data_IF_392403686250
#
_entry.id   IF_392403686250
#
_cell.length_a   1.000
_cell.length_b   1.000
_cell.length_c   1.000
_cell.angle_alpha   90.00
_cell.angle_beta   90.00
_cell.angle_gamma   90.00
#
_symmetry.space_group_name_H-M   'P 1'
#
loop_
_entity.id
_entity.type
_entity.pdbx_description
1 polymer ?
#
# COMPACT_ATOMS: atom_id res chain seq x y z
N UNK A 1 38.63 -22.20 -1.54
CA UNK A 1 37.90 -21.96 -0.62
C UNK A 1 36.98 -20.77 -0.41
N UNK A 2 36.16 -20.90 -0.31
CA UNK A 2 34.97 -20.21 0.86
C UNK A 2 33.87 -21.30 0.86
N UNK A 3 33.42 -20.92 2.52
CA UNK A 3 32.71 -21.35 3.29
C UNK A 3 31.34 -21.54 2.78
N UNK A 4 30.21 -22.52 3.13
CA UNK A 4 28.84 -22.35 2.69
C UNK A 4 28.10 -22.22 4.42
N UNK A 5 27.18 -21.30 4.31
CA UNK A 5 26.42 -20.97 5.52
C UNK A 5 25.05 -22.17 4.97
N UNK A 6 24.73 -22.69 6.30
CA UNK A 6 23.31 -23.14 6.23
C UNK A 6 21.76 -22.19 6.26
N UNK A 7 21.05 -22.63 5.98
CA UNK A 7 19.80 -22.14 5.91
C UNK A 7 18.97 -22.41 7.23
N UNK A 8 18.48 -21.30 7.73
CA UNK A 8 17.69 -21.17 9.08
C UNK A 8 16.42 -21.76 8.83
N UNK A 9 16.24 -22.88 9.78
CA UNK A 9 14.84 -23.38 10.05
C UNK A 9 13.35 -22.48 10.41
N UNK A 10 12.81 -22.30 9.37
CA UNK A 10 11.24 -21.41 9.97
C UNK A 10 10.55 -22.59 10.95
N UNK A 11 10.04 -21.81 12.05
CA UNK A 11 8.69 -22.75 12.75
C UNK A 11 7.14 -23.01 11.96
N UNK A 12 6.76 -24.04 11.96
CA UNK A 12 5.04 -24.33 11.39
C UNK A 12 4.08 -23.06 12.04
N UNK A 13 3.21 -23.17 11.38
CA UNK A 13 1.65 -21.81 11.99
C UNK A 13 0.80 -22.83 12.44
N UNK A 14 -0.08 -22.63 13.45
CA UNK A 14 -0.56 -23.25 14.34
C UNK A 14 -1.86 -23.63 13.91
N UNK A 15 -2.45 -24.99 13.95
CA UNK A 15 -3.46 -25.51 13.47
C UNK A 15 -4.89 -24.98 13.68
N UNK A 16 -5.62 -24.35 12.23
CA UNK A 16 -6.78 -24.26 12.43
C UNK A 16 -7.76 -25.35 13.10
N UNK A 17 -8.52 -25.16 14.47
CA UNK A 17 -9.56 -26.02 15.15
C UNK A 17 -10.62 -26.19 14.29
N UNK A 18 -11.24 -26.83 13.70
CA UNK A 18 -12.37 -26.98 13.33
C UNK A 18 -13.26 -27.70 14.18
N UNK A 19 -14.35 -27.37 14.85
CA UNK A 19 -15.03 -28.47 15.95
C UNK A 19 -16.27 -28.48 15.44
N UNK A 20 -17.26 -29.33 15.61
CA UNK A 20 -18.18 -30.01 15.03
C UNK A 20 -19.56 -29.23 14.74
N UNK A 21 -20.10 -29.89 13.27
CA UNK A 21 -22.03 -30.04 13.14
C UNK A 21 -22.53 -30.68 13.97
N UNK A 22 -23.78 -29.83 13.96
CA UNK A 22 -25.14 -30.97 13.84
C UNK A 22 -26.31 -30.37 15.11
N UNK A 23 -27.45 -30.69 14.78
CA UNK A 23 -28.46 -30.78 13.70
C UNK A 23 -29.86 -29.72 13.65
N UNK A 24 -30.99 -29.85 13.18
CA UNK A 24 -32.34 -29.52 12.86
C UNK A 24 -33.07 -28.68 13.62
N UNK A 25 -34.06 -28.45 13.50
CA UNK A 25 -35.41 -28.49 12.46
C UNK A 25 -36.26 -27.58 12.84
N UNK A 26 -37.54 -26.74 12.15
CA UNK A 26 -37.91 -26.68 10.50
C UNK A 26 -38.93 -27.20 9.96
N UNK A 27 -39.63 -26.06 9.49
CA UNK A 27 -40.65 -25.98 8.80
C UNK A 27 -41.64 -24.66 9.89
N UNK A 28 -42.12 -23.81 9.37
CA UNK A 28 -42.97 -23.30 8.07
C UNK A 28 -44.57 -23.29 8.71
N UNK A 29 -45.76 -22.76 8.12
CA UNK A 29 -46.27 -21.74 7.43
C UNK A 29 -47.02 -20.99 7.51
N UNK A 30 -47.29 -19.85 6.96
CA UNK A 30 -48.90 -19.18 6.98
C UNK A 30 -49.35 -18.49 8.05
N UNK A 31 -49.90 -16.87 8.54
CA UNK A 31 -50.72 -16.38 7.63
C UNK A 31 -52.16 -15.83 7.76
N UNK A 32 -52.77 -14.87 7.52
CA UNK A 32 -53.89 -14.56 7.41
C UNK A 32 -55.16 -14.67 8.95
N UNK A 33 -55.54 -13.20 8.74
CA UNK A 33 -57.38 -12.98 9.15
C UNK A 33 -56.75 -11.68 10.61
N UNK A 34 -57.62 -10.80 10.83
CA UNK A 34 -58.27 -10.45 9.75
C UNK A 34 -58.47 -8.65 10.72
N UNK A 35 -59.06 -7.49 10.00
CA UNK A 35 -59.77 -6.47 9.53
C UNK A 35 -60.31 -5.74 11.22
N UNK A 36 -60.46 -4.39 11.29
CA UNK A 36 -60.89 -3.74 10.53
C UNK A 36 -59.84 -2.25 11.01
N UNK A 37 -60.04 -1.33 9.94
CA UNK A 37 -61.01 0.07 9.93
C UNK A 37 -61.35 0.62 11.22
N UNK A 38 -61.20 1.85 11.66
CA UNK A 38 -60.53 2.97 10.83
C UNK A 38 -61.54 4.45 10.97
N UNK A 39 -60.75 5.48 10.89
CA UNK A 39 -61.58 6.85 10.26
C UNK A 39 -61.86 7.39 12.58
N UNK A 40 -61.61 8.41 12.46
CA UNK A 40 -61.09 10.02 11.91
C UNK A 40 -62.37 10.73 12.81
N UNK A 41 -61.97 12.17 13.04
CA UNK A 41 -62.82 13.27 13.35
C UNK A 41 -63.71 13.35 14.45
N UNK A 42 -62.98 14.70 15.32
CA UNK A 42 -63.50 15.74 15.47
C UNK A 42 -65.37 16.09 15.93
N UNK A 43 -64.83 16.95 17.00
CA UNK A 43 -65.91 17.64 17.41
C UNK A 43 -67.66 16.95 17.86
N UNK A 44 -68.17 18.42 18.97
CA UNK A 44 -69.28 18.40 19.58
C UNK A 44 -70.19 18.18 20.91
N UNK A 45 -69.63 19.18 21.57
CA UNK A 45 -70.35 20.09 22.00
C UNK A 45 -71.84 19.17 23.41
N UNK A 46 -72.02 19.77 24.47
CA UNK A 46 -73.11 19.49 25.57
C UNK A 46 -72.46 19.35 26.84
N UNK A 47 -72.02 20.67 27.85
CA UNK A 47 -72.68 21.19 28.07
C UNK A 47 -73.27 21.08 29.72
N UNK A 48 -73.22 21.24 30.76
CA UNK A 48 -74.23 21.86 31.88
C UNK A 48 -73.30 21.43 32.97
N UNK A 49 -72.49 22.26 33.58
CA UNK A 49 -72.76 23.25 34.86
C UNK A 49 -72.03 22.24 36.42
N UNK A 50 -71.12 23.04 36.69
CA UNK A 50 -70.56 23.24 38.04
C UNK A 50 -69.76 24.10 38.83
N UNK A 51 -69.71 25.45 38.98
CA UNK A 51 -69.32 26.60 39.44
C UNK A 51 -67.90 26.10 40.36
N UNK A 52 -66.86 27.00 40.33
CA UNK A 52 -65.76 26.78 41.84
C UNK A 52 -64.41 27.88 41.04
N UNK A 53 -64.05 28.72 41.52
CA UNK A 53 -63.06 29.28 40.81
C UNK A 53 -61.61 29.15 42.00
N UNK A 54 -60.77 29.58 41.45
CA UNK A 54 -59.48 29.62 41.30
C UNK A 54 -58.81 31.00 42.63
N UNK A 55 -57.53 31.07 43.24
CA UNK A 55 -56.90 32.11 43.80
C UNK A 55 -56.60 31.63 45.29
N UNK A 56 -55.55 31.73 45.47
CA UNK A 56 -53.97 32.42 45.70
C UNK A 56 -54.01 33.98 46.91
N UNK A 57 -52.99 33.54 47.25
CA UNK A 57 -52.19 34.72 48.36
C UNK A 57 -52.88 35.21 49.42
N UNK A 58 -51.87 35.29 49.97
CA UNK A 58 -51.47 36.68 51.42
C UNK A 58 -52.64 36.43 52.27
N UNK A 59 -51.98 36.28 53.22
CA UNK A 59 -51.14 36.98 55.16
C UNK A 59 -52.44 38.22 55.59
N UNK A 60 -52.92 38.00 56.62
CA UNK A 60 -53.18 38.84 57.68
C UNK A 60 -54.31 38.68 59.21
N UNK A 61 -53.59 39.28 60.24
CA UNK A 61 -54.13 39.41 61.61
C UNK A 61 -55.14 38.51 61.82
N UNK A 62 -55.09 38.41 63.40
CA UNK A 62 -55.30 38.50 64.78
C UNK A 62 -57.35 38.22 64.98
N UNK A 63 -57.50 37.31 66.09
CA UNK A 63 -58.96 36.99 65.97
C UNK A 63 -58.77 35.98 67.48
N UNK A 64 -59.50 36.29 68.66
CA UNK A 64 -59.98 35.78 69.61
C UNK A 64 -61.18 34.91 69.63
N UNK A 65 -61.46 33.37 70.28
CA UNK A 65 -62.04 33.72 71.30
C UNK A 65 -62.31 31.86 71.45
N UNK A 66 -62.30 31.78 72.89
CA UNK A 66 -62.46 30.43 73.64
C UNK A 66 -64.39 30.35 73.68
N UNK A 67 -64.52 29.14 74.43
CA UNK A 67 -65.12 29.02 76.20
C UNK A 67 -64.55 27.56 76.66
N UNK A 68 -64.65 27.49 77.86
CA UNK A 68 -64.92 28.37 79.10
C UNK A 68 -64.83 27.34 80.55
N UNK A 69 -65.57 27.62 81.35
CA UNK A 69 -65.81 27.16 82.71
C UNK A 69 -64.14 26.90 83.51
N UNK A 70 -64.47 27.12 84.93
CA UNK A 70 -65.66 28.21 85.90
C UNK A 70 -64.74 28.53 87.39
N UNK A 71 -65.03 29.47 87.88
CA UNK A 71 -64.48 29.58 89.25
C UNK A 71 -65.35 29.50 90.42
N UNK A 72 -65.62 29.61 91.93
CA UNK A 72 -65.01 30.54 92.66
C UNK A 72 -63.92 30.38 93.71
N UNK A 73 -63.56 31.27 94.61
CA UNK A 73 -63.97 32.47 95.11
C UNK A 73 -63.09 33.11 96.17
N UNK A 74 -63.79 34.57 96.09
CA UNK A 74 -62.82 35.59 97.04
C UNK A 74 -63.27 35.84 98.89
N UNK A 75 -61.86 35.72 99.28
CA UNK A 75 -62.48 36.98 100.45
C UNK A 75 -61.56 37.61 101.11
N UNK A 76 -61.68 38.42 101.76
CA UNK A 76 -61.11 39.88 101.60
C UNK A 76 -59.82 40.53 102.52
N UNK A 77 -59.66 41.92 101.78
CA UNK A 77 -58.84 43.04 103.11
C UNK A 77 -59.87 43.65 104.23
N UNK A 78 -58.51 43.45 105.21
CA UNK A 78 -58.41 44.73 106.15
C UNK A 78 -57.21 45.51 106.43
N UNK A 79 -57.19 46.69 106.62
CA UNK A 79 -56.55 47.81 106.77
C UNK A 79 -56.18 48.00 108.22
N UNK A 80 -55.17 49.07 107.94
CA UNK A 80 -54.32 48.55 109.64
C UNK A 80 -54.85 49.52 110.50
N UNK A 81 -53.74 49.99 111.79
CA UNK A 81 -53.47 50.96 112.03
C UNK A 81 -52.21 51.35 113.00
N UNK A 82 -51.73 52.39 112.67
CA UNK A 82 -50.05 52.64 112.91
C UNK A 82 -50.69 53.18 114.76
N UNK A 83 -49.21 53.36 115.27
CA UNK A 83 -48.99 53.86 116.45
C UNK A 83 -49.17 53.33 117.90
N UNK A 84 -47.43 53.32 118.26
CA UNK A 84 -46.90 53.84 119.52
C UNK A 84 -45.80 54.75 119.68
N UNK A 85 -45.42 56.17 120.20
CA UNK A 85 -44.29 56.52 120.80
C UNK A 85 -43.55 55.31 121.67
N UNK A 86 -42.11 55.74 122.29
CA UNK A 86 -41.29 56.78 122.51
C UNK A 86 -39.73 56.42 122.86
N UNK A 87 -39.08 57.53 122.22
CA UNK A 87 -37.78 57.25 123.13
C UNK A 87 -36.74 56.34 123.08
N UNK A 88 -35.52 56.99 123.02
CA UNK A 88 -34.61 56.31 123.12
C UNK A 88 -34.20 55.79 124.91
N UNK A 89 -33.40 55.22 125.31
CA UNK A 89 -33.02 55.12 126.15
C UNK A 89 -32.57 53.98 127.39
N UNK A 90 -32.77 52.86 126.97
CA UNK A 90 -32.85 50.96 127.57
C UNK A 90 -31.37 50.78 126.97
N UNK A 91 -30.81 50.57 128.25
CA UNK A 91 -29.55 49.55 127.79
C UNK A 91 -29.75 48.31 127.14
N UNK A 92 -28.53 47.38 126.32
CA UNK A 92 -28.71 46.51 125.64
C UNK A 92 -29.35 45.30 126.53
N UNK A 93 -28.94 45.26 127.70
CA UNK A 93 -29.33 44.34 128.97
C UNK A 93 -31.32 44.66 129.23
N UNK A 94 -31.73 45.66 129.01
CA UNK A 94 -32.85 46.27 128.98
C UNK A 94 -33.65 46.11 128.02
N UNK A 95 -33.25 46.02 126.71
CA UNK A 95 -33.42 45.60 125.37
C UNK A 95 -33.70 44.08 125.10
N UNK A 96 -32.57 43.57 125.87
CA UNK A 96 -32.88 42.37 125.63
C UNK A 96 -33.82 41.30 126.84
N UNK A 97 -34.04 41.91 128.07
CA UNK A 97 -34.99 41.77 128.68
C UNK A 97 -36.37 41.92 128.37
N UNK A 98 -37.05 43.72 128.01
CA UNK A 98 -38.16 43.36 127.40
C UNK A 98 -38.53 42.84 125.98
N UNK A 99 -37.50 42.82 124.97
CA UNK A 99 -37.52 41.42 124.23
C UNK A 99 -37.70 39.90 124.68
N UNK A 100 -37.24 39.46 125.90
CA UNK A 100 -37.53 38.61 126.74
C UNK A 100 -38.81 37.99 126.95
N UNK A 101 -39.36 39.16 127.34
CA UNK A 101 -40.90 39.41 128.20
C UNK A 101 -41.72 39.23 126.62
N UNK A 102 -41.22 40.05 125.84
CA UNK A 102 -42.68 40.21 124.79
C UNK A 102 -42.41 38.59 124.22
N UNK A 103 -40.58 37.83 123.77
CA UNK A 103 -41.24 36.59 123.48
C UNK A 103 -41.94 35.68 124.52
N UNK A 104 -41.67 35.74 125.96
CA UNK A 104 -42.17 34.96 127.18
C UNK A 104 -43.97 35.33 126.75
N UNK A 105 -44.32 36.55 126.71
CA UNK A 105 -45.81 36.96 126.37
C UNK A 105 -46.15 36.38 124.84
N UNK A 106 -45.61 36.17 124.42
CA UNK A 106 -45.94 35.91 122.29
C UNK A 106 -45.88 33.76 122.76
N UNK A 107 -44.89 33.39 123.29
CA UNK A 107 -44.80 32.46 123.50
C UNK A 107 -45.80 31.99 125.13
N UNK A 108 -46.41 32.73 125.90
CA UNK A 108 -47.45 32.00 126.55
C UNK A 108 -48.63 32.29 126.36
N UNK A 109 -49.03 33.30 124.83
CA UNK A 109 -49.92 33.24 124.19
C UNK A 109 -50.45 32.19 123.13
N UNK A 110 -48.94 31.92 122.62
CA UNK A 110 -49.07 30.42 121.62
C UNK A 110 -49.09 29.26 122.75
N UNK A 111 -48.96 29.48 123.85
CA UNK A 111 -49.44 28.14 124.87
C UNK A 111 -50.52 28.16 125.07
N UNK A 112 -51.84 29.32 125.01
CA UNK A 112 -52.70 29.53 125.18
C UNK A 112 -53.53 29.46 124.15
N UNK A 113 -52.97 29.58 123.03
CA UNK A 113 -53.55 29.06 121.67
C UNK A 113 -53.91 27.61 121.54
N UNK A 114 -52.62 27.00 121.84
CA UNK A 114 -52.14 25.74 121.75
C UNK A 114 -52.99 24.88 122.61
N UNK A 115 -53.36 25.71 123.91
CA UNK A 115 -54.39 24.12 125.29
C UNK A 115 -56.14 24.70 124.07
N UNK A 116 -56.17 26.20 123.85
CA UNK A 116 -57.70 25.90 123.16
C UNK A 116 -57.49 25.34 122.08
N UNK A 117 -56.56 25.46 121.16
CA UNK A 117 -57.08 24.38 119.67
C UNK A 117 -56.70 23.00 120.47
N UNK A 118 -56.06 22.26 121.43
CA UNK A 118 -56.28 20.95 122.46
C UNK A 118 -58.19 20.98 122.81
N UNK A 119 -58.25 21.90 123.84
CA UNK A 119 -59.57 21.77 123.93
C UNK A 119 -60.66 21.70 123.08
N UNK A 120 -60.33 22.64 121.79
CA UNK A 120 -61.30 22.68 120.76
C UNK A 120 -61.51 21.18 120.62
N UNK A 121 -60.07 20.74 119.59
CA UNK A 121 -60.42 19.10 119.64
C UNK A 121 -60.87 18.05 120.51
N UNK A 122 -60.32 18.18 121.89
CA UNK A 122 -61.47 17.56 122.94
C UNK A 122 -62.73 17.37 123.18
N UNK A 123 -63.03 18.61 123.15
CA UNK A 123 -64.38 19.06 122.65
C UNK A 123 -65.31 18.50 121.61
N UNK A 124 -64.68 18.54 120.69
CA UNK A 124 -65.50 18.19 119.21
C UNK A 124 -65.26 16.40 119.37
N UNK A 125 -64.03 15.95 119.69
CA UNK A 125 -64.06 14.78 119.90
C UNK A 125 -64.95 13.93 121.39
N UNK A 126 -64.69 14.73 122.02
CA UNK A 126 -66.55 14.53 123.63
C UNK A 126 -67.84 14.91 122.89
N UNK A 127 -68.10 15.84 121.75
CA UNK A 127 -69.53 16.26 121.71
C UNK A 127 -69.80 14.69 120.41
N UNK A 128 -68.61 14.37 119.37
CA UNK A 128 -68.96 12.94 118.85
C UNK A 128 -68.96 11.56 119.29
N UNK A 129 -67.98 11.47 120.63
CA UNK A 129 -68.32 10.61 121.29
C UNK A 129 -69.83 10.63 122.19
N UNK A 130 -69.92 11.41 122.20
CA UNK A 130 -71.71 11.53 122.77
C UNK A 130 -72.71 11.49 122.32
N UNK A 131 -72.84 12.17 121.02
CA UNK A 131 -73.67 12.27 119.50
C UNK A 131 -73.30 10.61 119.24
N UNK A 132 -72.29 9.85 119.37
CA UNK A 132 -72.36 8.53 118.70
C UNK A 132 -72.99 7.65 119.94
N UNK A 133 -72.91 7.88 121.60
CA UNK A 133 -73.48 7.25 122.41
C UNK A 133 -75.16 7.27 122.70
N UNK A 134 -75.43 8.75 122.47
CA UNK A 134 -76.95 9.09 122.34
C UNK A 134 -77.53 8.52 120.64
N UNK A 135 -77.32 8.87 119.48
CA UNK A 135 -77.82 8.60 118.91
C UNK A 135 -76.64 7.64 117.71
N UNK A 136 -76.66 6.44 118.09
CA UNK A 136 -76.03 5.02 117.28
C UNK A 136 -76.53 4.78 116.01
N UNK A 137 -77.90 4.90 116.07
CA UNK A 137 -78.24 4.87 114.27
C UNK A 137 -77.76 6.24 113.67
N UNK A 138 -77.46 7.42 114.02
CA UNK A 138 -76.92 8.57 113.10
C UNK A 138 -75.48 8.32 113.20
N UNK A 139 -75.07 7.53 113.89
CA UNK A 139 -73.31 7.50 113.92
C UNK A 139 -72.99 6.34 113.13
N UNK A 140 -74.02 5.27 112.94
CA UNK A 140 -73.84 3.67 112.01
C UNK A 140 -74.34 4.47 110.26
N UNK A 141 -75.35 4.96 110.15
CA UNK A 141 -75.84 5.97 108.75
C UNK A 141 -74.35 6.37 108.03
N UNK A 142 -73.88 7.80 109.51
CA UNK A 142 -72.55 8.41 108.64
C UNK A 142 -71.15 7.31 108.25
N UNK A 143 -71.29 6.09 109.60
CA UNK A 143 -70.09 5.62 108.38
C UNK A 143 -70.33 4.44 107.56
N UNK A 144 -71.70 4.33 107.43
CA UNK A 144 -72.11 4.10 105.68
C UNK A 144 -71.93 4.45 104.83
N UNK A 145 -72.17 5.99 105.12
CA UNK A 145 -71.89 6.91 104.10
C UNK A 145 -70.38 7.11 103.62
N UNK A 146 -69.51 7.33 104.69
CA UNK A 146 -68.10 7.22 104.89
C UNK A 146 -67.61 6.31 103.71
N UNK A 147 -68.03 4.94 104.44
CA UNK A 147 -67.32 3.71 103.58
C UNK A 147 -68.14 3.48 102.20
N UNK A 148 -69.11 3.70 101.88
CA UNK A 148 -69.48 3.99 100.61
C UNK A 148 -68.80 5.07 100.05
N UNK A 149 -68.75 6.33 100.11
CA UNK A 149 -67.71 7.02 99.50
C UNK A 149 -66.12 6.51 99.04
N UNK A 150 -65.94 6.45 100.37
CA UNK A 150 -64.48 5.69 100.08
C UNK A 150 -64.55 4.23 99.18
N UNK A 151 -65.38 3.26 98.99
CA UNK A 151 -65.61 2.27 98.21
C UNK A 151 -65.78 3.45 96.67
N UNK A 152 -66.47 4.58 95.99
CA UNK A 152 -66.41 5.00 95.43
C UNK A 152 -65.15 5.77 94.72
N UNK A 153 -64.26 6.35 96.02
CA UNK A 153 -62.94 6.51 95.45
C UNK A 153 -62.15 5.77 94.87
N UNK A 154 -61.91 4.42 95.94
CA UNK A 154 -60.79 3.34 95.64
C UNK A 154 -61.82 2.51 94.38
N UNK A 155 -62.84 2.57 93.53
CA UNK A 155 -63.60 1.77 92.35
C UNK A 155 -62.89 2.84 91.20
N UNK A 156 -62.99 4.29 91.36
CA UNK A 156 -62.41 5.16 90.74
C UNK A 156 -61.09 4.98 90.48
N UNK A 157 -59.89 5.32 91.67
CA UNK A 157 -58.78 4.89 91.63
C UNK A 157 -57.98 3.75 90.84
N UNK A 158 -59.27 2.21 91.02
CA UNK A 158 -58.90 1.21 90.77
C UNK A 158 -59.10 1.58 88.81
N UNK A 159 -60.11 2.37 88.65
CA UNK A 159 -60.49 2.39 86.80
C UNK A 159 -59.00 3.16 86.17
N UNK A 160 -58.64 4.29 87.08
CA UNK A 160 -57.71 5.24 86.13
C UNK A 160 -56.18 4.41 86.62
N UNK A 161 -55.80 3.49 86.99
CA UNK A 161 -54.97 2.32 87.31
C UNK A 161 -55.04 1.11 86.27
N UNK A 162 -56.13 0.32 85.95
CA UNK A 162 -56.43 0.29 84.78
C UNK A 162 -56.64 0.94 83.41
N UNK A 163 -57.13 2.46 83.45
CA UNK A 163 -56.41 3.06 82.38
C UNK A 163 -55.13 3.53 81.73
N UNK A 164 -54.71 3.55 83.20
CA UNK A 164 -52.71 3.72 82.74
C UNK A 164 -52.53 2.28 82.76
N UNK A 165 -52.34 1.19 82.71
CA UNK A 165 -51.83 0.11 82.73
C UNK A 165 -51.93 0.10 81.28
N UNK A 166 -54.07 -0.03 80.79
CA UNK A 166 -53.96 -0.04 79.11
C UNK A 166 -53.31 0.79 77.97
N UNK A 167 -52.95 2.40 78.78
CA UNK A 167 -51.92 3.39 78.17
C UNK A 167 -50.22 2.99 78.14
N UNK A 168 -50.09 2.84 79.10
CA UNK A 168 -48.69 2.13 79.21
C UNK A 168 -48.27 1.01 78.32
N UNK A 169 -49.03 -0.11 78.29
CA UNK A 169 -49.16 -1.24 77.11
C UNK A 169 -48.45 -0.96 76.27
N UNK A 170 -49.80 0.17 75.67
CA UNK A 170 -50.11 0.94 73.86
C UNK A 170 -48.87 1.71 73.70
N UNK A 171 -48.36 2.09 74.53
CA UNK A 171 -47.12 3.17 74.65
C UNK A 171 -45.74 2.12 73.92
N UNK A 172 -46.10 1.07 74.73
CA UNK A 172 -44.62 0.34 74.43
C UNK A 172 -45.17 -0.16 73.32
N UNK A 173 -46.11 -1.06 72.75
CA UNK A 173 -46.38 -1.42 71.44
C UNK A 173 -46.37 -0.76 70.39
N UNK A 174 -46.68 0.97 70.56
CA UNK A 174 -46.55 1.77 69.54
C UNK A 174 -44.39 2.50 69.52
N UNK A 175 -43.77 2.11 70.68
CA UNK A 175 -42.34 2.12 71.04
C UNK A 175 -41.85 1.14 69.90
N UNK A 176 -42.35 -0.15 70.21
CA UNK A 176 -41.80 -1.33 69.31
C UNK A 176 -42.06 -1.02 67.81
N UNK A 177 -42.82 -1.03 67.94
CA UNK A 177 -43.14 -0.39 66.14
C UNK A 177 -42.77 0.59 65.30
N UNK A 178 -42.51 1.51 66.23
CA UNK A 178 -41.74 2.71 65.34
C UNK A 178 -40.14 2.52 65.53
N UNK A 179 -39.71 1.52 66.88
CA UNK A 179 -38.17 1.30 65.90
C UNK A 179 -38.30 0.14 65.32
N UNK A 180 -38.82 -0.70 64.74
CA UNK A 180 -38.81 -1.47 63.89
C UNK A 180 -38.88 -0.75 62.37
N UNK A 181 -39.79 -0.02 62.52
CA UNK A 181 -40.27 0.88 61.24
C UNK A 181 -38.53 1.71 61.08
N UNK A 182 -37.83 2.46 62.15
CA UNK A 182 -36.96 2.68 61.73
C UNK A 182 -35.53 2.26 61.09
N UNK A 183 -35.69 1.14 61.73
CA UNK A 183 -34.26 -0.21 61.00
C UNK A 183 -34.91 -0.27 59.78
N UNK A 184 -35.94 -0.47 59.68
CA UNK A 184 -36.64 -1.00 57.75
C UNK A 184 -35.86 0.03 57.22
N UNK A 185 -36.39 1.17 57.40
CA UNK A 185 -35.96 2.72 56.73
C UNK A 185 -34.50 2.46 57.10
N UNK A 186 -34.04 2.64 57.78
CA UNK A 186 -32.36 2.26 57.47
C UNK A 186 -31.68 1.72 56.91
N UNK A 187 -32.35 0.31 56.83
CA UNK A 187 -31.88 -1.05 55.64
C UNK A 187 -32.49 -0.62 54.31
N UNK A 188 -33.46 0.29 54.22
CA UNK A 188 -33.72 0.48 52.86
C UNK A 188 -32.94 2.34 52.65
N UNK A 189 -32.29 2.55 53.11
CA UNK A 189 -31.55 3.97 52.86
C UNK A 189 -30.41 3.56 52.65
N UNK A 190 -29.87 2.11 53.08
CA UNK A 190 -28.41 1.66 52.73
C UNK A 190 -28.49 1.32 51.32
N UNK A 191 -29.51 0.65 51.12
CA UNK A 191 -29.95 -0.19 49.81
C UNK A 191 -30.24 0.57 48.41
N UNK A 192 -30.74 2.27 49.38
CA UNK A 192 -30.82 2.96 48.00
C UNK A 192 -29.36 3.45 47.63
N UNK A 193 -28.62 4.25 48.65
CA UNK A 193 -26.92 4.08 48.45
C UNK A 193 -26.00 3.22 47.64
N UNK A 194 -26.39 1.93 48.01
CA UNK A 194 -25.51 1.06 47.11
C UNK A 194 -26.53 1.03 45.49
N UNK A 195 -27.75 0.82 45.45
CA UNK A 195 -27.77 1.44 43.91
C UNK A 195 -27.95 3.29 43.44
N UNK A 196 -28.26 4.09 44.02
CA UNK A 196 -27.09 5.07 43.39
C UNK A 196 -25.85 4.52 43.40
N UNK A 197 -24.82 4.51 44.11
CA UNK A 197 -23.22 4.34 43.46
C UNK A 197 -23.22 3.25 42.50
N UNK A 198 -23.72 2.14 42.21
CA UNK A 198 -24.19 1.31 40.80
C UNK A 198 -24.28 2.53 39.79
N UNK A 199 -25.79 3.02 39.94
CA UNK A 199 -26.13 3.97 38.63
C UNK A 199 -25.25 4.87 38.57
N UNK A 200 -24.41 5.34 39.00
CA UNK A 200 -23.65 6.37 39.35
C UNK A 200 -22.16 6.20 38.44
N UNK A 201 -21.47 4.74 38.52
CA UNK A 201 -20.93 3.72 38.19
C UNK A 201 -21.53 3.24 36.35
N UNK A 202 -22.76 2.82 36.49
CA UNK A 202 -23.15 2.86 35.05
C UNK A 202 -23.40 3.29 34.25
N UNK A 203 -23.63 4.85 34.79
CA UNK A 203 -23.82 5.88 33.92
C UNK A 203 -21.94 7.01 33.60
N UNK A 204 -21.66 6.43 34.51
CA UNK A 204 -19.75 6.70 34.00
C UNK A 204 -19.40 5.81 32.51
N UNK A 205 -19.58 4.13 32.86
CA UNK A 205 -19.42 2.99 31.68
C UNK A 205 -19.85 3.71 30.35
N UNK A 206 -21.06 3.69 30.48
CA UNK A 206 -22.01 4.40 29.14
C UNK A 206 -21.45 5.71 28.44
N UNK A 207 -21.06 7.01 29.63
CA UNK A 207 -20.18 7.45 28.69
C UNK A 207 -19.17 7.07 28.30
N UNK A 208 -18.05 6.21 29.03
CA UNK A 208 -16.84 6.20 28.54
C UNK A 208 -16.62 5.07 27.14
N UNK A 209 -18.15 4.22 27.07
CA UNK A 209 -18.10 3.68 26.02
C UNK A 209 -18.46 4.37 25.01
N UNK A 210 -19.45 5.54 25.03
CA UNK A 210 -20.45 6.66 24.26
C UNK A 210 -18.86 7.19 23.41
N UNK A 211 -17.52 7.54 24.32
CA UNK A 211 -16.83 7.92 23.66
C UNK A 211 -16.03 7.28 22.98
N UNK A 212 -15.68 6.12 23.60
CA UNK A 212 -15.21 4.96 22.79
C UNK A 212 -15.85 4.71 21.39
N UNK A 213 -16.94 4.67 21.39
CA UNK A 213 -17.74 4.36 19.90
C UNK A 213 -17.34 5.97 19.39
N UNK A 214 -17.39 7.13 19.43
CA UNK A 214 -17.22 8.47 18.67
C UNK A 214 -15.79 8.36 17.81
N UNK A 215 -15.21 8.03 19.10
CA UNK A 215 -12.92 8.00 18.84
C UNK A 215 -13.54 7.00 17.58
N UNK A 216 -13.96 5.35 17.73
CA UNK A 216 -13.91 4.93 17.01
C UNK A 216 -14.41 4.82 15.48
N UNK A 217 -15.31 5.49 15.39
CA UNK A 217 -16.20 5.98 14.51
C UNK A 217 -15.63 7.35 13.57
N UNK A 218 -14.98 7.94 13.98
CA UNK A 218 -13.90 8.76 13.79
C UNK A 218 -12.40 8.52 13.44
N UNK A 219 -11.85 7.26 13.34
CA UNK A 219 -10.54 6.66 13.42
C UNK A 219 -10.99 5.95 11.95
N UNK A 220 -12.31 5.39 11.92
CA UNK A 220 -12.55 4.16 11.03
C UNK A 220 -13.00 5.35 9.39
N UNK A 221 -13.54 6.86 9.60
CA UNK A 221 -13.59 7.50 8.40
C UNK A 221 -12.27 7.98 8.21
N UNK A 222 -11.66 8.25 8.97
CA UNK A 222 -9.97 9.26 8.81
C UNK A 222 -9.26 7.75 7.97
N UNK A 223 -9.28 6.68 8.07
CA UNK A 223 -8.80 5.33 7.48
C UNK A 223 -9.24 5.63 6.39
N UNK A 224 -10.65 5.51 6.69
CA UNK A 224 -11.20 5.39 4.93
C UNK A 224 -10.87 6.10 3.84
N UNK A 225 -10.64 7.73 4.32
CA UNK A 225 -10.20 8.86 3.72
C UNK A 225 -8.76 8.50 3.02
N UNK A 226 -7.89 7.75 4.08
CA UNK A 226 -6.45 7.61 3.51
C UNK A 226 -6.48 6.56 2.93
N UNK A 227 -7.26 5.53 3.44
CA UNK A 227 -7.30 4.61 1.72
C UNK A 227 -7.62 5.46 0.45
N UNK A 228 -9.14 5.80 0.41
CA UNK A 228 -9.71 6.23 -1.17
C UNK A 228 -8.53 7.25 -1.65
N UNK A 229 -7.32 8.08 -0.88
CA UNK A 229 -6.47 8.90 -0.93
C UNK A 229 -5.17 8.12 -1.42
N UNK A 230 -4.79 6.92 -0.88
CA UNK A 230 -3.89 6.42 -1.77
C UNK A 230 -4.73 5.52 -2.70
N UNK A 231 -5.32 5.05 -2.83
CA UNK A 231 -6.44 4.51 -3.93
C UNK A 231 -6.31 5.72 -5.17
N UNK A 232 -6.87 6.91 -5.06
CA UNK A 232 -6.42 8.10 -5.81
C UNK A 232 -4.93 7.46 -6.74
N UNK A 233 -4.17 7.88 -5.38
CA UNK A 233 -2.75 7.95 -6.01
C UNK A 233 -2.17 6.72 -7.10
N UNK A 234 -2.80 5.51 -6.60
CA UNK A 234 -2.24 4.39 -6.95
C UNK A 234 -3.30 4.80 -8.63
N UNK A 235 -4.13 4.83 -8.91
CA UNK A 235 -4.36 4.68 -10.36
C UNK A 235 -4.14 5.69 -11.09
N UNK A 236 -4.01 6.89 -10.63
CA UNK A 236 -3.17 8.14 -11.89
C UNK A 236 -1.65 7.12 -11.73
N UNK A 237 -1.05 6.92 -10.49
CA UNK A 237 0.25 6.50 -11.46
C UNK A 237 0.25 4.74 -12.50
N UNK A 238 -0.48 4.30 -11.91
CA UNK A 238 -1.03 3.07 -12.86
C UNK A 238 -1.61 3.46 -14.05
N UNK A 239 -2.42 5.20 -14.11
CA UNK A 239 -2.56 5.93 -15.82
C UNK A 239 -1.45 5.70 -16.45
N UNK A 240 -0.21 6.70 -15.56
CA UNK A 240 0.96 6.95 -16.12
C UNK A 240 1.60 6.00 -16.73
N UNK A 241 1.96 5.17 -15.80
CA UNK A 241 2.82 3.54 -16.46
C UNK A 241 2.09 2.90 -17.73
N UNK A 242 0.80 3.16 -17.52
CA UNK A 242 0.52 2.63 -18.91
C UNK A 242 0.58 3.35 -20.16
N UNK A 243 0.42 4.50 -20.14
CA UNK A 243 0.92 5.66 -21.04
C UNK A 243 2.15 5.77 -21.69
N UNK A 244 3.38 5.55 -20.53
CA UNK A 244 4.75 5.14 -20.66
C UNK A 244 5.05 3.77 -21.16
N UNK A 245 4.34 3.40 -20.87
CA UNK A 245 3.69 1.84 -21.42
C UNK A 245 3.71 1.71 -23.21
N UNK A 246 2.48 2.51 -23.25
CA UNK A 246 2.45 2.27 -24.34
C UNK A 246 3.01 2.92 -25.70
N UNK A 247 3.41 3.79 -25.17
CA UNK A 247 4.77 4.88 -25.77
C UNK A 247 5.85 4.06 -26.28
N UNK A 248 6.13 3.29 -25.38
CA UNK A 248 7.27 2.10 -25.06
C UNK A 248 7.07 1.41 -26.70
N UNK A 249 5.51 0.84 -26.47
CA UNK A 249 5.22 -0.46 -27.42
C UNK A 249 5.38 0.29 -28.68
N UNK A 250 4.66 1.20 -29.14
CA UNK A 250 4.79 1.94 -30.04
C UNK A 250 6.12 2.34 -30.78
N UNK A 251 6.85 2.67 -29.87
CA UNK A 251 8.44 2.97 -30.03
C UNK A 251 9.00 1.34 -30.44
N UNK A 252 8.64 0.16 -29.78
CA UNK A 252 9.30 -1.30 -30.17
C UNK A 252 8.77 -1.20 -31.40
N UNK A 253 7.55 -1.26 -31.73
CA UNK A 253 7.12 -1.18 -33.21
C UNK A 253 7.77 -0.73 -34.35
N UNK A 254 7.97 0.64 -34.37
CA UNK A 254 8.67 1.68 -35.19
C UNK A 254 10.10 0.85 -35.38
N UNK A 255 10.55 0.74 -33.90
CA UNK A 255 11.95 -0.07 -34.41
C UNK A 255 12.11 -1.91 -35.26
N UNK A 256 11.04 -2.32 -34.78
CA UNK A 256 10.85 -3.53 -35.61
C UNK A 256 10.80 -3.55 -37.08
N UNK A 257 9.80 -2.01 -37.46
CA UNK A 257 9.50 -1.99 -38.79
C UNK A 257 10.84 -1.70 -39.54
N UNK A 258 11.89 -0.72 -39.10
CA UNK A 258 12.93 -0.12 -39.62
C UNK A 258 13.80 -1.68 -39.79
N UNK A 259 13.92 -2.19 -38.61
CA UNK A 259 15.15 -3.19 -38.92
C UNK A 259 14.36 -4.28 -39.99
N UNK A 260 13.32 -4.78 -40.27
CA UNK A 260 12.87 -5.55 -41.12
C UNK A 260 12.89 -4.85 -42.86
N UNK A 261 12.66 -3.34 -42.50
CA UNK A 261 13.18 -2.32 -44.02
C UNK A 261 15.21 -3.00 -43.94
N UNK A 262 15.50 -2.67 -43.13
CA UNK A 262 17.38 -3.08 -43.33
C UNK A 262 17.14 -3.78 -43.53
N UNK A 263 16.84 -5.28 -43.06
CA UNK A 263 17.08 -6.70 -43.74
C UNK A 263 16.60 -7.17 -45.03
N UNK A 264 15.71 -6.36 -45.61
CA UNK A 264 14.89 -6.40 -46.71
C UNK A 264 16.06 -6.03 -47.79
N UNK A 265 16.39 -4.54 -46.93
CA UNK A 265 17.93 -3.77 -48.38
C UNK A 265 19.22 -4.83 -47.73
N UNK A 266 19.26 -5.15 -47.30
CA UNK A 266 20.62 -6.28 -46.79
C UNK A 266 20.41 -7.64 -47.74
N UNK A 267 19.22 -8.04 -48.22
CA UNK A 267 18.97 -8.98 -48.77
C UNK A 267 19.28 -8.87 -50.31
N UNK A 268 18.89 -7.70 -50.50
CA UNK A 268 18.60 -7.19 -51.45
C UNK A 268 20.68 -6.33 -52.14
N UNK A 269 21.24 -6.30 -51.61
CA UNK A 269 22.86 -5.81 -51.58
C UNK A 269 23.30 -7.49 -51.48
N UNK A 270 22.79 -8.27 -50.69
CA UNK A 270 23.38 -10.08 -50.74
C UNK A 270 23.63 -10.28 -52.22
N UNK A 271 22.45 -9.95 -52.79
CA UNK A 271 22.00 -10.88 -53.79
C UNK A 271 22.57 -10.33 -54.84
N UNK A 272 22.95 -9.07 -55.19
CA UNK A 272 23.20 -8.05 -55.99
C UNK A 272 25.12 -8.44 -55.88
N UNK A 273 25.42 -8.45 -54.88
CA UNK A 273 26.66 -8.91 -54.25
C UNK A 273 27.55 -10.25 -54.85
N UNK A 274 26.58 -11.25 -54.93
CA UNK A 274 26.35 -12.68 -55.58
C UNK A 274 26.26 -12.55 -57.03
N UNK A 275 25.51 -11.44 -57.31
CA UNK A 275 25.66 -11.25 -58.55
C UNK A 275 27.02 -10.80 -59.68
N UNK A 276 27.44 -9.71 -58.71
CA UNK A 276 29.04 -9.34 -59.22
C UNK A 276 29.63 -10.17 -58.99
N UNK A 277 30.05 -11.01 -57.79
CA UNK A 277 31.15 -11.99 -57.52
C UNK A 277 31.32 -13.13 -58.56
N UNK A 278 29.94 -13.54 -59.12
CA UNK A 278 29.78 -14.62 -60.15
C UNK A 278 30.79 -14.21 -61.46
N UNK A 279 29.98 -12.62 -61.67
CA UNK A 279 30.82 -12.11 -63.58
C UNK A 279 32.03 -11.84 -63.03
N UNK A 280 32.58 -11.57 -61.67
CA UNK A 280 34.11 -11.55 -61.39
C UNK A 280 34.89 -12.74 -61.67
N UNK A 281 34.01 -13.86 -61.14
CA UNK A 281 35.12 -14.99 -61.41
C UNK A 281 34.66 -15.53 -63.21
N UNK A 282 33.93 -15.36 -63.56
CA UNK A 282 33.79 -15.36 -65.27
C UNK A 282 34.66 -14.76 -65.61
N UNK A 283 34.87 -13.70 -65.41
CA UNK A 283 36.13 -12.89 -65.97
C UNK A 283 37.36 -13.01 -65.81
N UNK A 284 37.92 -13.93 -64.57
CA UNK A 284 38.61 -14.68 -64.04
C UNK A 284 39.31 -15.49 -64.74
N UNK A 285 38.12 -16.26 -64.94
CA UNK A 285 38.39 -18.07 -66.22
C UNK A 285 38.28 -17.30 -67.21
N UNK A 286 38.19 -16.44 -67.80
CA UNK A 286 38.17 -15.54 -69.13
C UNK A 286 39.59 -15.57 -69.50
N UNK A 287 39.85 -14.77 -68.45
CA UNK A 287 41.86 -14.47 -68.47
C UNK A 287 42.59 -15.47 -68.23
N UNK A 288 42.42 -16.46 -67.43
CA UNK A 288 42.59 -17.68 -67.62
C UNK A 288 43.26 -18.22 -68.72
N UNK A 289 42.05 -18.37 -69.06
CA UNK A 289 42.02 -19.03 -70.54
C UNK A 289 42.55 -18.34 -72.10
N UNK A 290 42.48 -17.08 -72.34
CA UNK A 290 43.41 -15.96 -72.90
C UNK A 290 44.87 -16.12 -72.53
N UNK A 291 45.45 -16.18 -71.28
CA UNK A 291 46.39 -16.43 -70.80
C UNK A 291 47.26 -17.54 -71.59
N UNK A 292 46.41 -18.67 -71.48
CA UNK A 292 46.88 -20.14 -72.26
C UNK A 292 46.92 -20.14 -73.44
N UNK A 293 45.76 -19.08 -74.58
CA UNK A 293 45.57 -18.96 -75.56
C UNK A 293 47.46 -18.31 -76.28
N UNK A 294 47.58 -17.64 -75.71
CA UNK A 294 48.56 -16.47 -75.80
C UNK A 294 49.88 -17.31 -75.31
N UNK A 295 49.81 -17.96 -74.44
CA UNK A 295 51.42 -19.12 -74.19
C UNK A 295 51.13 -20.01 -75.67
N UNK A 296 50.21 -20.73 -75.93
CA UNK A 296 50.32 -21.68 -76.67
C UNK A 296 50.30 -20.75 -78.24
N UNK A 297 49.94 -19.46 -78.16
CA UNK A 297 50.59 -18.95 -79.89
C UNK A 297 51.90 -18.22 -79.69
N UNK A 298 52.72 -18.28 -78.74
CA UNK A 298 53.96 -18.03 -78.30
C UNK A 298 54.75 -18.58 -78.54
N UNK A 299 53.96 -19.97 -77.79
CA UNK A 299 55.03 -21.50 -78.51
C UNK A 299 55.17 -21.79 -79.97
N UNK A 300 53.71 -21.52 -80.19
CA UNK A 300 54.00 -21.57 -82.05
C UNK A 300 54.69 -20.50 -82.91
N UNK A 301 55.01 -19.42 -82.63
CA UNK A 301 55.47 -18.32 -82.68
C UNK A 301 57.00 -18.31 -82.51
N UNK A 302 57.40 -18.81 -81.42
CA UNK A 302 59.05 -19.13 -81.44
C UNK A 302 59.23 -20.31 -81.88
N UNK A 303 58.31 -21.41 -82.37
CA UNK A 303 58.47 -22.85 -83.20
C UNK A 303 58.98 -22.17 -84.90
N UNK A 304 57.99 -21.05 -85.05
CA UNK A 304 58.09 -20.57 -86.26
C UNK A 304 59.27 -19.99 -86.74
N UNK A 305 59.68 -18.87 -85.39
CA UNK A 305 61.04 -18.05 -86.08
C UNK A 305 62.12 -19.32 -85.51
N UNK A 306 62.25 -20.09 -84.59
CA UNK A 306 63.42 -21.69 -84.59
C UNK A 306 63.47 -21.88 -86.37
N UNK A 307 62.37 -21.97 -86.70
CA UNK A 307 62.34 -22.84 -87.88
C UNK A 307 62.58 -21.77 -89.48
N UNK A 308 62.56 -20.78 -89.44
CA UNK A 308 62.62 -19.42 -89.97
C UNK A 308 64.15 -19.19 -90.09
N UNK A 309 65.24 -19.48 -88.75
CA UNK A 309 66.39 -19.06 -88.31
C UNK A 309 67.01 -20.20 -89.27
N UNK A 310 66.72 -21.78 -88.82
CA UNK A 310 67.54 -22.84 -89.18
C UNK A 310 66.96 -22.68 -91.06
N UNK A 311 65.89 -22.08 -91.58
CA UNK A 311 65.93 -21.80 -93.17
C UNK A 311 67.00 -20.67 -93.48
N UNK A 312 67.49 -19.65 -92.72
CA UNK A 312 68.50 -18.88 -93.12
C UNK A 312 69.72 -19.38 -92.82
N UNK A 313 69.97 -19.82 -92.26
CA UNK A 313 71.37 -20.88 -91.96
C UNK A 313 71.52 -21.50 -93.20
N UNK A 314 70.69 -22.67 -93.62
CA UNK A 314 70.38 -23.47 -94.88
C UNK A 314 70.60 -22.30 -96.16
N UNK A 315 70.07 -21.08 -96.31
CA UNK A 315 70.51 -20.47 -97.07
C UNK A 315 71.64 -20.19 -97.47
N UNK A 316 72.17 -19.79 -96.08
CA UNK A 316 73.86 -18.88 -95.94
C UNK A 316 74.44 -19.67 -96.40
N UNK A 317 74.37 -21.29 -96.19
CA UNK A 317 75.03 -22.26 -96.53
C UNK A 317 74.73 -22.69 -98.41
N UNK A 318 73.67 -22.32 -98.67
CA UNK A 318 73.42 -22.52 -100.03
C UNK A 318 74.28 -21.79 -100.90
N UNK A 319 74.30 -20.27 -100.44
CA UNK A 319 74.57 -19.21 -101.03
C UNK A 319 76.31 -18.99 -101.04
N UNK A 320 77.04 -20.15 -99.74
CA UNK A 320 78.14 -20.00 -99.93
C UNK A 320 78.72 -21.64 -100.82
N UNK A 321 78.08 -22.53 -100.99
CA UNK A 321 77.94 -23.59 -101.91
C UNK A 321 77.84 -22.75 -102.98
N UNK A 322 77.40 -22.05 -103.57
CA UNK A 322 76.83 -21.28 -104.97
C UNK A 322 77.94 -20.83 -105.12
N UNK A 323 78.76 -19.69 -104.40
CA UNK A 323 79.47 -19.07 -104.95
C UNK A 323 81.08 -19.87 -104.61
N UNK A 324 80.84 -21.35 -104.19
CA UNK A 324 82.11 -22.38 -104.45
C UNK A 324 81.92 -22.76 -105.71
N UNK A 325 80.92 -23.33 -106.05
CA UNK A 325 80.36 -23.81 -107.54
C UNK A 325 80.77 -22.61 -108.70
N UNK A 326 80.60 -21.35 -108.25
CA UNK A 326 80.80 -20.40 -109.50
C UNK A 326 82.32 -20.15 -109.37
N UNK A 327 83.02 -20.01 -108.43
CA UNK A 327 84.57 -20.05 -108.51
C UNK A 327 85.21 -21.23 -109.33
N UNK A 328 84.59 -22.50 -109.18
CA UNK A 328 85.18 -23.66 -109.72
C UNK A 328 84.66 -23.47 -111.14
N UNK A 329 83.73 -22.84 -111.88
CA UNK A 329 83.04 -22.82 -112.87
C UNK A 329 84.06 -21.64 -113.79
N UNK A 330 84.42 -20.24 -112.96
CA UNK A 330 85.41 -19.69 -113.76
C UNK A 330 86.45 -20.48 -114.07
N UNK A 331 87.07 -21.54 -112.90
CA UNK A 331 88.76 -22.01 -113.24
C UNK A 331 88.56 -22.90 -114.04
N UNK A 332 87.63 -23.66 -114.81
CA UNK A 332 87.06 -24.54 -115.46
C UNK A 332 87.46 -23.32 -116.54
N UNK A 333 86.44 -22.10 -117.05
CA UNK A 333 86.35 -21.66 -118.18
C UNK A 333 87.88 -20.70 -118.15
N UNK A 334 88.61 -20.72 -117.52
CA UNK A 334 90.15 -20.06 -117.50
C UNK A 334 91.04 -21.40 -118.40
N UNK A 335 90.59 -22.38 -117.24
CA UNK A 335 91.43 -23.53 -118.10
C UNK A 335 90.87 -24.03 -119.47
N UNK A 336 89.79 -23.93 -119.54
CA UNK A 336 89.15 -24.00 -121.35
C UNK A 336 89.69 -22.97 -121.92
N UNK A 337 90.15 -21.53 -122.05
CA UNK A 337 90.51 -20.30 -122.78
C UNK A 337 92.00 -20.89 -122.71
N UNK A 338 92.58 -21.09 -121.65
CA UNK A 338 94.38 -21.35 -121.88
C UNK A 338 94.42 -23.12 -122.81
N UNK A 339 93.29 -23.99 -122.75
CA UNK A 339 93.46 -25.05 -123.69
C UNK A 339 92.99 -24.67 -124.73
N UNK A 340 92.17 -23.91 -125.19
CA UNK A 340 91.64 -23.02 -127.06
C UNK A 340 93.02 -22.36 -127.40
N UNK A 341 93.80 -21.45 -126.29
CA UNK A 341 95.28 -20.74 -127.24
C UNK A 341 95.74 -21.71 -127.31
N UNK A 342 96.43 -22.94 -126.82
CA UNK A 342 97.05 -24.13 -127.03
C UNK A 342 96.37 -24.79 -128.02
N UNK A 343 95.46 -24.80 -128.30
CA UNK A 343 94.74 -25.60 -129.73
C UNK A 343 95.41 -24.52 -130.79
N UNK A 344 94.71 -22.95 -130.65
CA UNK A 344 95.23 -22.30 -131.42
C UNK A 344 96.77 -22.37 -132.10
N UNK A 345 97.85 -22.28 -131.11
CA UNK A 345 98.85 -22.65 -131.48
C UNK A 345 99.42 -23.65 -131.99
N UNK A 346 98.65 -24.54 -131.63
CA UNK A 346 99.04 -25.79 -132.47
C UNK A 346 98.30 -25.78 -133.60
N UNK A 347 97.65 -25.12 -134.06
CA UNK A 347 96.61 -24.64 -135.48
C UNK A 347 97.56 -23.98 -136.37
N UNK A 348 98.28 -23.03 -135.29
CA UNK A 348 99.47 -22.30 -136.59
C UNK A 348 100.85 -22.86 -136.67
N UNK A 349 101.27 -23.62 -135.76
CA UNK A 349 102.02 -24.71 -136.19
C UNK A 349 101.72 -25.28 -137.23
N UNK A 350 100.50 -25.84 -137.79
CA UNK A 350 100.52 -26.60 -138.94
C UNK A 350 100.22 -25.63 -139.92
N UNK A 351 99.75 -25.01 -139.77
CA UNK A 351 99.67 -23.82 -140.97
C UNK A 351 101.16 -23.70 -141.69
N UNK A 352 102.14 -23.07 -140.87
CA UNK A 352 103.36 -22.98 -140.82
C UNK A 352 104.42 -24.11 -141.67
N UNK A 353 103.96 -25.11 -141.26
CA UNK A 353 104.43 -26.64 -141.63
C UNK A 353 103.94 -26.66 -143.08
N UNK A 354 102.14 -26.07 -143.44
CA UNK A 354 101.86 -26.44 -144.42
C UNK A 354 102.47 -25.14 -145.74
N UNK A 355 102.34 -24.08 -145.04
CA UNK A 355 103.38 -23.48 -146.16
C UNK A 355 104.62 -23.42 -146.55
N UNK A 356 105.43 -24.18 -145.77
CA UNK A 356 106.46 -24.32 -145.99
C UNK A 356 106.38 -25.73 -146.80
N UNK A 357 105.75 -26.63 -146.77
CA UNK A 357 105.62 -27.32 -147.83
C UNK A 357 104.91 -27.12 -149.09
N UNK A 358 104.04 -26.04 -149.22
CA UNK A 358 103.72 -25.60 -150.17
C UNK A 358 104.86 -24.58 -151.12
N UNK A 359 105.61 -23.96 -150.48
CA UNK A 359 106.74 -23.69 -151.05
C UNK A 359 107.65 -24.40 -151.64
N UNK A 360 107.81 -25.65 -150.82
CA UNK A 360 108.94 -26.89 -151.63
C UNK A 360 108.48 -26.97 -152.96
N UNK A 361 106.80 -27.70 -152.77
CA UNK A 361 106.30 -27.78 -153.92
C UNK A 361 105.85 -26.84 -154.90
N UNK A 362 106.45 -25.87 -154.73
CA UNK A 362 106.38 -24.66 -156.01
C UNK A 362 108.00 -24.91 -156.91
N UNK A 363 108.66 -24.76 -155.60
CA UNK A 363 110.24 -24.87 -156.62
C UNK A 363 110.31 -26.25 -157.08
N UNK A 364 110.27 -26.97 -156.98
CA UNK A 364 109.66 -28.67 -157.84
C UNK A 364 109.55 -28.01 -158.80
N UNK A 365 107.83 -27.61 -159.07
CA UNK A 365 107.11 -27.04 -160.47
C UNK A 365 108.19 -26.32 -161.19
N UNK A 366 108.39 -25.22 -160.46
CA UNK A 366 109.57 -24.06 -161.57
C UNK A 366 110.83 -24.41 -161.97
N UNK A 367 110.86 -25.95 -161.33
CA UNK A 367 112.13 -26.72 -162.35
C UNK A 367 111.48 -27.74 -163.31
N UNK A 368 110.36 -28.20 -163.15
CA UNK A 368 109.68 -28.75 -164.12
C UNK A 368 109.41 -28.13 -164.99
N UNK A 369 109.04 -26.66 -165.15
CA UNK A 369 108.37 -25.85 -166.18
C UNK A 369 109.95 -25.06 -166.79
N UNK A 370 111.15 -24.86 -166.01
CA UNK A 370 112.02 -24.63 -167.00
C UNK A 370 112.73 -26.01 -167.93
N UNK A 371 112.61 -27.32 -166.92
CA UNK A 371 112.89 -28.36 -167.78
C UNK A 371 111.95 -28.35 -169.60
N UNK A 372 110.77 -28.08 -169.54
CA UNK A 372 109.39 -28.35 -170.18
C UNK A 372 109.84 -27.19 -171.31
N UNK A 373 109.97 -25.63 -171.29
CA UNK A 373 110.02 -24.98 -172.01
C UNK A 373 111.46 -24.96 -172.85
N UNK A 374 112.63 -25.95 -172.24
CA UNK A 374 113.81 -26.28 -173.03
C UNK A 374 113.77 -27.82 -174.09
N UNK A 375 112.56 -28.43 -173.64
CA UNK A 375 112.03 -29.43 -174.79
C UNK A 375 111.31 -29.03 -175.42
N UNK A 376 110.88 -27.57 -175.79
CA UNK A 376 109.51 -27.13 -177.15
C UNK A 376 111.00 -26.26 -177.77
N UNK A 377 112.18 -26.01 -177.02
CA UNK A 377 112.65 -25.87 -178.49
C UNK A 377 113.85 -26.45 -179.35
N UNK A 378 113.95 -27.68 -178.79
CA UNK A 378 114.24 -28.66 -179.73
C UNK A 378 113.67 -29.41 -180.55
N UNK A 379 112.25 -29.43 -180.42
CA UNK A 379 111.41 -30.69 -180.65
C UNK A 379 110.65 -29.78 -182.56
N UNK A 380 111.08 -28.39 -182.61
CA UNK A 380 110.87 -27.62 -183.75
C UNK A 380 112.13 -27.81 -184.99
N UNK A 381 113.15 -28.20 -185.16
CA UNK A 381 114.32 -27.99 -186.02
C UNK A 381 113.70 -29.15 -187.08
N UNK A 382 113.37 -30.22 -186.63
CA UNK A 382 113.14 -31.87 -187.10
C UNK A 382 111.69 -32.26 -187.62
N UNK A 383 111.19 -31.70 -188.19
CA UNK A 383 109.92 -31.91 -188.67
C UNK A 383 109.23 -31.41 -190.01
N UNK A 384 109.67 -30.79 -190.77
CA UNK A 384 109.56 -30.15 -191.98
C UNK A 384 110.70 -30.35 -192.65
N UNK A 385 111.02 -31.61 -192.94
CA UNK A 385 111.46 -32.11 -193.88
C UNK A 385 110.12 -33.30 -194.35
N UNK A 386 109.90 -33.02 -195.68
CA UNK A 386 108.80 -34.19 -196.72
C UNK A 386 107.29 -34.38 -196.35
N UNK A 387 106.50 -34.33 -196.60
CA UNK A 387 105.63 -34.15 -197.50
C UNK A 387 105.34 -33.10 -198.41
N UNK A 388 105.35 -33.29 -199.59
CA UNK A 388 105.21 -32.61 -200.54
C UNK A 388 103.96 -32.08 -201.13
N UNK A 389 103.47 -30.97 -201.35
CA UNK A 389 101.92 -30.84 -201.72
C UNK A 389 101.36 -30.41 -200.23
#
# INVERSE_FOLDING_TARGET
MAARLPPSQLPPPPARQLGPWSPHVGRGAHAVRSETLGLEAAAGLGVVDKSGISWQGEEGSEGQRGPGATAPAQAPLLSAPMGSMRLEGISVEEAMVTRTQLLEEELSSLKEELALCQADKEFVWSLWKRLQATNPDLTQAVSLVVEREKQKSETKDRKVLEILQVKDAKIQELEQRESGLKQEVNDLVKRKIAVDEENAFLRKEFSDLQKKFKDKSQEVKDSKECVQNKDEQNRLVIKNLKEENEKLSTHCADLVNDLEKLRKQEAHWRKEKCSIDAKIKAFEDNLIEARKEIEVSQSKYNALSLQLNNKQTELIQKDMDITLVRKELQELQNLYKQNSAHTAQQAELIQQLQVLNMDTQKVLRNQEDVHTAESISYQKVCFYSVIKM
#
